data_IF_946687681615
#
_entry.id   IF_946687681615
#
_cell.length_a   1.000
_cell.length_b   1.000
_cell.length_c   1.000
_cell.angle_alpha   90.00
_cell.angle_beta   90.00
_cell.angle_gamma   90.00
#
_symmetry.space_group_name_H-M   'P 1'
#
loop_
_entity.id
_entity.type
_entity.pdbx_description
1 polymer ?
#
# COMPACT_ATOMS: atom_id res chain seq x y z
N UNK A 1 -19.04 26.29 31.26
CA UNK A 1 -18.65 25.11 31.97
C UNK A 1 -19.64 23.87 31.47
N UNK A 2 -20.77 23.69 31.13
CA UNK A 2 -21.26 22.83 30.35
C UNK A 2 -20.92 22.38 29.27
N UNK A 3 -20.96 23.17 28.43
CA UNK A 3 -20.56 22.90 26.62
C UNK A 3 -18.91 22.60 26.85
N UNK A 4 -17.71 22.89 27.87
CA UNK A 4 -16.64 22.39 27.75
C UNK A 4 -16.76 20.61 28.41
N UNK A 5 -17.69 20.69 28.85
CA UNK A 5 -17.58 18.88 29.92
C UNK A 5 -18.27 18.10 28.72
N UNK A 6 -19.75 18.87 28.36
CA UNK A 6 -19.95 18.03 27.25
C UNK A 6 -19.18 17.67 25.97
N UNK A 7 -18.04 18.14 25.54
CA UNK A 7 -17.25 18.12 24.79
C UNK A 7 -16.26 16.96 25.17
N UNK A 8 -15.60 17.40 26.59
CA UNK A 8 -14.39 16.72 27.24
C UNK A 8 -15.66 14.85 27.13
N UNK A 9 -16.71 14.86 27.68
CA UNK A 9 -17.33 13.57 27.45
C UNK A 9 -17.64 12.55 25.77
N UNK A 10 -18.22 13.77 24.95
CA UNK A 10 -18.11 13.40 23.77
C UNK A 10 -16.98 13.00 22.77
N UNK A 11 -15.56 13.49 23.34
CA UNK A 11 -14.64 12.59 22.84
C UNK A 11 -14.18 11.08 23.98
N UNK A 12 -14.60 11.39 24.59
CA UNK A 12 -14.37 10.05 26.13
C UNK A 12 -15.04 9.16 25.33
N UNK A 13 -16.27 9.75 24.84
CA UNK A 13 -17.59 8.51 23.99
C UNK A 13 -16.74 7.87 22.85
N UNK A 14 -16.68 8.58 21.91
CA UNK A 14 -15.79 8.27 20.83
C UNK A 14 -14.44 7.24 20.87
N UNK A 15 -13.83 7.62 21.55
CA UNK A 15 -12.48 6.75 22.51
C UNK A 15 -12.72 5.25 22.82
N UNK A 16 -14.08 5.31 23.68
CA UNK A 16 -14.78 4.01 24.20
C UNK A 16 -15.27 3.07 23.32
N UNK A 17 -15.37 4.04 22.34
CA UNK A 17 -16.35 2.85 21.06
C UNK A 17 -15.29 2.46 20.16
N UNK A 18 -14.23 3.16 19.70
CA UNK A 18 -13.00 2.38 19.34
C UNK A 18 -12.54 1.03 19.87
N UNK A 19 -12.67 1.18 21.20
CA UNK A 19 -11.81 0.22 21.81
C UNK A 19 -11.65 -1.37 21.49
N UNK A 20 -13.41 -1.88 21.45
CA UNK A 20 -13.29 -3.04 20.77
C UNK A 20 -12.23 -3.18 19.69
N UNK A 21 -12.32 -1.96 18.47
CA UNK A 21 -11.59 -2.48 17.10
C UNK A 21 -9.97 -2.47 17.66
N UNK A 22 -9.80 -1.67 18.54
CA UNK A 22 -7.97 -1.61 18.96
C UNK A 22 -8.17 -2.83 19.82
N UNK A 23 -8.76 -3.97 20.36
CA UNK A 23 -8.51 -4.90 20.76
C UNK A 23 -8.53 -5.91 19.76
N UNK A 24 -9.32 -5.89 19.09
CA UNK A 24 -9.54 -6.66 17.55
C UNK A 24 -8.11 -6.86 16.63
N UNK A 25 -7.54 -5.45 16.59
CA UNK A 25 -6.18 -5.71 15.88
C UNK A 25 -4.92 -5.55 16.62
N UNK A 26 -5.14 -5.59 17.98
CA UNK A 26 -3.51 -5.84 18.84
C UNK A 26 -2.79 -6.21 18.18
N UNK A 27 -1.90 -5.91 18.05
CA UNK A 27 -0.72 -7.21 17.88
C UNK A 27 -0.66 -7.50 15.59
N UNK A 28 -1.72 -7.24 15.34
CA UNK A 28 -2.06 -7.56 14.28
C UNK A 28 -1.11 -6.97 12.98
N UNK A 29 -0.51 -7.50 11.87
CA UNK A 29 0.18 -6.91 10.88
C UNK A 29 -0.39 -5.77 9.56
N UNK A 30 -0.75 -4.99 9.61
CA UNK A 30 -1.47 -4.10 8.83
C UNK A 30 -0.63 -3.58 7.74
N UNK A 31 -0.47 -3.85 6.49
CA UNK A 31 0.49 -3.65 5.47
C UNK A 31 -1.01 -3.05 4.50
N UNK A 32 -0.60 -1.50 4.47
CA UNK A 32 -0.99 -0.30 4.38
C UNK A 32 -0.14 0.37 2.88
N UNK A 33 -1.19 -0.33 1.61
CA UNK A 33 -0.09 0.95 0.36
C UNK A 33 -0.48 1.89 0.37
N UNK A 34 0.65 2.95 -0.07
CA UNK A 34 0.28 4.10 -0.19
C UNK A 34 0.96 4.43 -1.72
N UNK A 35 -0.06 5.16 -2.47
CA UNK A 35 0.54 5.61 -3.85
C UNK A 35 -0.54 6.11 -4.71
N UNK A 36 -0.32 6.49 -6.39
CA UNK A 36 -1.45 6.95 -6.42
C UNK A 36 -1.55 8.66 -6.81
N UNK A 37 -2.77 8.65 -6.80
CA UNK A 37 -3.00 10.53 -6.48
C UNK A 37 -2.82 11.08 -4.90
N UNK A 38 -3.11 9.90 -4.09
CA UNK A 38 -2.92 10.31 -2.77
C UNK A 38 -0.92 10.93 -2.29
N UNK A 39 -0.10 10.90 -3.15
CA UNK A 39 1.31 10.90 -3.26
C UNK A 39 1.70 12.50 -3.95
N UNK A 40 0.95 14.19 -3.14
CA UNK A 40 1.36 14.81 -3.80
C UNK A 40 0.72 16.00 -3.16
N UNK A 41 0.09 16.02 -2.59
CA UNK A 41 -0.31 16.55 -1.39
C UNK A 41 -0.31 16.46 -0.29
N UNK A 42 0.08 17.43 0.27
CA UNK A 42 1.28 17.53 1.46
C UNK A 42 0.08 17.27 2.89
N UNK A 43 -1.03 18.26 2.63
CA UNK A 43 -2.15 17.27 3.59
C UNK A 43 -2.76 16.06 3.54
N UNK A 44 -3.19 15.23 2.49
CA UNK A 44 -2.82 13.97 2.63
C UNK A 44 -1.71 12.91 2.95
N UNK A 45 -0.60 13.77 2.82
CA UNK A 45 0.57 12.71 3.25
C UNK A 45 0.94 12.98 4.52
N UNK A 46 0.27 14.04 5.30
CA UNK A 46 0.08 14.04 7.35
C UNK A 46 -0.75 13.94 7.06
N UNK A 47 -2.18 13.95 6.85
CA UNK A 47 -3.71 12.85 7.19
C UNK A 47 -2.91 11.09 7.33
N UNK A 48 -2.40 10.75 6.14
CA UNK A 48 -1.80 9.23 6.23
C UNK A 48 -0.91 9.14 7.38
N UNK A 49 0.05 9.98 7.57
CA UNK A 49 1.10 9.98 8.50
C UNK A 49 0.84 9.70 10.19
N UNK A 50 -0.32 10.48 10.09
CA UNK A 50 -1.01 10.67 11.53
C UNK A 50 -1.88 9.49 11.35
N UNK A 51 -2.55 8.53 10.58
CA UNK A 51 -3.44 7.50 10.71
C UNK A 51 -2.00 6.15 11.13
N UNK A 52 -0.95 6.01 10.42
CA UNK A 52 0.02 5.28 11.05
C UNK A 52 0.87 5.27 12.43
N UNK A 53 0.87 6.60 12.62
CA UNK A 53 0.89 6.81 14.09
C UNK A 53 0.19 6.25 14.64
N UNK A 54 -1.20 6.92 14.85
CA UNK A 54 -2.41 6.21 15.62
C UNK A 54 -2.63 5.08 15.52
N UNK A 55 -2.48 4.33 14.54
CA UNK A 55 -2.25 2.34 14.12
C UNK A 55 -1.25 1.62 15.41
N UNK A 56 0.15 2.70 15.11
CA UNK A 56 0.92 1.96 15.93
C UNK A 56 0.65 1.97 17.02
N UNK A 57 0.49 3.26 17.49
CA UNK A 57 -0.02 3.29 19.08
C UNK A 57 -0.94 2.78 19.62
N UNK A 58 -2.10 2.48 18.95
CA UNK A 58 -3.28 1.41 19.07
C UNK A 58 -2.70 0.09 19.63
N UNK A 59 -1.37 -0.38 18.98
CA UNK A 59 -1.09 -1.86 19.30
C UNK A 59 -1.06 -2.72 17.85
N UNK A 60 -1.36 -1.62 16.75
CA UNK A 60 -1.61 -2.55 15.61
C UNK A 60 0.49 -2.56 15.45
N UNK A 61 0.67 -3.21 14.37
CA UNK A 61 1.85 -3.32 13.50
C UNK A 61 1.42 -2.84 11.93
N UNK A 62 1.57 -1.05 11.78
CA UNK A 62 1.69 -0.74 10.64
C UNK A 62 2.70 -1.11 9.78
N UNK A 63 2.34 -1.45 8.11
CA UNK A 63 3.72 -1.65 7.90
C UNK A 63 3.38 -0.83 5.88
N UNK A 64 3.78 0.53 6.14
CA UNK A 64 3.48 1.25 4.61
C UNK A 64 4.76 0.41 3.50
N UNK A 65 3.40 0.29 2.39
CA UNK A 65 4.37 -0.21 1.47
C UNK A 65 4.07 1.10 0.36
N UNK A 66 4.81 1.59 -0.71
CA UNK A 66 4.60 2.50 -1.43
C UNK A 66 5.13 2.37 -2.39
N UNK A 67 4.24 3.46 -3.53
CA UNK A 67 4.32 3.49 -5.18
C UNK A 67 5.35 4.51 -5.80
N UNK A 68 5.02 5.02 -7.10
CA UNK A 68 5.83 6.36 -7.06
C UNK A 68 5.98 6.63 -9.18
N UNK A 69 4.95 5.91 -9.48
CA UNK A 69 5.16 5.80 -10.67
C UNK A 69 5.02 7.67 -11.71
N UNK A 70 4.02 8.03 -11.13
CA UNK A 70 4.44 9.81 -11.20
C UNK A 70 5.28 10.26 -10.95
N UNK A 71 5.98 10.28 -10.06
CA UNK A 71 7.33 10.84 -9.36
C UNK A 71 8.54 10.14 -10.34
N UNK A 72 8.53 8.84 -10.64
CA UNK A 72 9.20 8.56 -11.49
C UNK A 72 9.51 8.85 -13.19
N UNK A 73 8.24 9.04 -13.83
CA UNK A 73 7.65 9.34 -14.50
C UNK A 73 8.44 11.17 -15.14
N UNK A 74 8.11 11.99 -13.74
CA UNK A 74 8.46 13.25 -13.88
C UNK A 74 9.93 13.40 -13.50
N UNK A 75 11.10 12.66 -12.99
CA UNK A 75 12.41 12.28 -12.77
C UNK A 75 12.96 12.04 -14.48
N UNK A 76 12.50 11.01 -15.05
CA UNK A 76 12.73 10.59 -16.54
C UNK A 76 12.68 12.08 -17.12
N UNK A 77 11.61 12.37 -16.71
CA UNK A 77 11.57 13.57 -18.25
C UNK A 77 12.66 14.66 -17.89
N UNK A 78 12.57 14.74 -16.39
CA UNK A 78 13.78 16.18 -16.43
C UNK A 78 15.37 15.64 -16.59
N UNK A 79 15.34 14.08 -16.64
CA UNK A 79 16.91 14.17 -17.49
C UNK A 79 16.91 13.63 -18.85
N UNK A 80 15.86 13.60 -19.41
CA UNK A 80 15.55 13.73 -20.65
C UNK A 80 15.66 11.96 -21.14
N UNK A 81 15.40 11.30 -20.42
CA UNK A 81 14.88 9.71 -20.44
C UNK A 81 13.67 9.48 -21.17
N UNK A 82 13.63 8.54 -21.71
CA UNK A 82 12.33 8.50 -22.46
C UNK A 82 11.32 7.00 -21.57
N UNK A 83 9.99 7.38 -21.37
CA UNK A 83 9.52 6.63 -20.55
C UNK A 83 9.13 5.96 -21.61
N UNK A 84 8.65 4.33 -21.66
CA UNK A 84 7.94 4.01 -22.05
C UNK A 84 7.04 2.79 -21.12
N UNK A 85 6.22 2.23 -21.84
CA UNK A 85 5.16 1.45 -21.06
C UNK A 85 4.69 -0.23 -22.06
N UNK A 86 4.40 -0.88 -21.54
CA UNK A 86 3.37 -2.14 -22.30
C UNK A 86 2.08 -2.46 -21.33
N UNK A 87 1.07 -2.34 -21.74
CA UNK A 87 -0.06 -2.90 -20.94
C UNK A 87 0.03 -1.88 -19.27
N UNK A 88 0.38 -1.06 -19.24
CA UNK A 88 0.31 -0.52 -17.67
C UNK A 88 1.74 -0.50 -17.13
N UNK A 89 2.62 -1.37 -17.58
CA UNK A 89 3.84 -1.44 -16.88
C UNK A 89 5.25 -1.18 -17.41
N UNK A 90 5.68 -0.12 -16.83
CA UNK A 90 6.86 0.76 -17.60
C UNK A 90 8.12 -0.16 -18.04
N UNK A 91 8.34 -0.08 -19.16
CA UNK A 91 9.87 -0.90 -19.57
C UNK A 91 10.54 -0.29 -19.00
N UNK A 92 11.46 -1.33 -18.06
CA UNK A 92 12.78 -0.80 -17.43
C UNK A 92 14.10 -0.91 -17.84
N UNK A 93 14.78 -0.19 -18.66
CA UNK A 93 15.97 -0.29 -19.00
C UNK A 93 17.12 -0.36 -17.98
N UNK A 94 18.47 -0.37 -18.14
CA UNK A 94 19.15 -0.12 -16.93
C UNK A 94 19.65 1.24 -16.16
N UNK A 95 19.03 2.23 -17.34
CA UNK A 95 19.16 3.92 -17.33
C UNK A 95 18.26 4.04 -15.92
N UNK A 96 17.33 3.65 -16.98
CA UNK A 96 14.93 3.53 -16.53
C UNK A 96 15.40 3.13 -15.35
N UNK A 97 16.11 1.77 -14.42
CA UNK A 97 16.11 1.27 -13.56
C UNK A 97 16.69 2.12 -12.17
N UNK A 98 18.24 2.69 -12.80
CA UNK A 98 18.92 3.78 -11.78
C UNK A 98 18.34 4.89 -11.25
N UNK A 99 16.88 5.28 -12.19
CA UNK A 99 16.28 6.26 -12.02
C UNK A 99 15.32 6.03 -11.22
N UNK A 100 14.57 4.60 -11.37
CA UNK A 100 13.48 4.04 -10.52
C UNK A 100 13.92 4.25 -9.00
N UNK A 101 15.29 3.23 -8.81
CA UNK A 101 15.33 3.33 -7.50
C UNK A 101 15.80 4.41 -6.63
N UNK A 102 16.72 5.17 -7.52
CA UNK A 102 17.29 6.76 -6.91
C UNK A 102 15.33 7.54 -6.12
N UNK A 103 14.34 7.50 -6.91
CA UNK A 103 13.26 8.05 -6.50
C UNK A 103 12.53 7.45 -5.58
N UNK A 104 12.45 5.86 -6.05
CA UNK A 104 11.74 5.12 -5.24
C UNK A 104 12.24 5.05 -3.62
N UNK A 105 13.67 4.52 -3.91
CA UNK A 105 14.36 4.20 -2.38
C UNK A 105 14.65 5.39 -1.64
N UNK A 106 15.52 6.60 -2.29
CA UNK A 106 15.92 7.85 -1.89
C UNK A 106 14.82 9.05 -1.70
N UNK A 107 13.90 8.89 -2.28
CA UNK A 107 13.37 10.81 -3.21
C UNK A 107 11.77 10.38 -1.52
N UNK A 108 10.66 9.30 -2.36
CA UNK A 108 10.10 9.35 -1.83
C UNK A 108 9.87 8.48 -0.93
N UNK A 109 10.28 7.23 -0.91
CA UNK A 109 10.64 6.61 0.84
C UNK A 109 11.11 7.41 1.76
N UNK A 110 12.26 8.02 1.88
CA UNK A 110 12.63 9.02 3.05
C UNK A 110 11.74 10.57 2.76
N UNK A 111 10.85 11.02 2.19
CA UNK A 111 9.65 11.86 2.18
C UNK A 111 8.57 11.16 3.32
N UNK A 112 7.88 9.93 2.87
CA UNK A 112 7.00 9.03 3.71
C UNK A 112 7.52 9.17 5.11
N UNK A 113 9.39 8.52 5.30
CA UNK A 113 9.90 8.52 6.58
C UNK A 113 9.49 9.82 7.47
N UNK A 114 9.95 11.31 6.57
CA UNK A 114 10.27 12.17 7.17
C UNK A 114 8.71 12.85 7.76
N UNK A 115 7.22 12.50 7.16
CA UNK A 115 6.15 12.86 7.28
C UNK A 115 5.65 12.25 8.52
N UNK A 116 6.12 10.58 8.54
CA UNK A 116 5.74 10.20 9.75
C UNK A 116 6.53 10.60 11.20
N UNK A 117 7.83 10.24 10.59
CA UNK A 117 8.49 11.18 11.92
C UNK A 117 8.09 12.66 12.73
N UNK A 118 7.40 13.32 11.25
CA UNK A 118 7.01 14.98 11.85
C UNK A 118 5.88 14.78 12.89
N UNK A 119 5.13 13.92 12.77
CA UNK A 119 3.76 13.61 13.16
C UNK A 119 3.87 13.21 14.48
N UNK A 120 5.14 12.24 15.18
CA UNK A 120 5.20 12.00 16.20
C UNK A 120 5.88 10.39 16.20
N UNK A 121 5.54 9.89 14.74
CA UNK A 121 6.03 7.84 14.92
C UNK A 121 7.78 7.97 14.47
N UNK A 122 8.00 6.55 14.36
CA UNK A 122 9.39 6.15 14.51
C UNK A 122 9.15 5.26 13.40
N UNK A 123 9.71 6.01 12.26
CA UNK A 123 9.58 5.37 10.95
C UNK A 123 11.22 4.93 10.20
N UNK A 124 11.41 3.89 9.70
CA UNK A 124 12.50 3.77 8.67
C UNK A 124 12.07 3.42 7.62
N UNK A 125 12.80 3.83 6.43
CA UNK A 125 12.58 3.78 4.87
C UNK A 125 13.76 1.93 4.81
N UNK A 126 13.22 1.42 3.78
CA UNK A 126 13.41 -0.35 3.40
C UNK A 126 13.69 0.17 1.79
N UNK A 127 13.59 -1.41 1.40
CA UNK A 127 14.07 -1.44 0.35
C UNK A 127 13.75 -3.26 0.85
N UNK A 128 13.07 -4.13 -0.83
CA UNK A 128 13.28 -5.07 -0.55
C UNK A 128 14.79 -6.04 -0.85
N UNK A 129 15.66 -4.92 -1.26
CA UNK A 129 17.09 -5.32 -1.00
C UNK A 129 17.54 -5.30 0.22
N UNK A 130 17.21 -4.48 0.76
CA UNK A 130 18.08 -4.50 2.45
C UNK A 130 17.46 -6.01 3.52
N UNK A 131 18.86 -6.26 4.09
CA UNK A 131 18.82 -7.53 4.31
C UNK A 131 18.05 -8.87 3.48
N UNK A 132 18.20 -8.48 2.32
CA UNK A 132 17.57 -9.13 0.95
C UNK A 132 16.42 -10.11 1.54
N UNK A 133 15.58 -9.11 2.39
CA UNK A 133 13.91 -9.51 2.08
C UNK A 133 13.53 -10.01 1.01
N UNK A 134 13.52 -9.21 -0.26
CA UNK A 134 12.72 -9.57 -0.98
C UNK A 134 13.72 -10.17 -2.45
N UNK A 135 13.98 -11.18 -3.01
CA UNK A 135 14.53 -11.21 -3.83
C UNK A 135 13.47 -11.34 -4.74
N UNK A 136 13.99 -11.52 -6.04
CA UNK A 136 12.69 -11.08 -7.45
C UNK A 136 13.69 -11.90 -8.81
N UNK A 137 12.83 -12.36 -9.07
CA UNK A 137 13.25 -13.04 -10.63
C UNK A 137 12.37 -11.91 -12.21
N UNK A 138 13.10 -11.84 -13.04
CA UNK A 138 12.32 -10.84 -14.20
C UNK A 138 11.12 -11.67 -14.71
N UNK A 139 10.02 -10.66 -14.42
CA UNK A 139 8.89 -10.65 -15.33
C UNK A 139 8.60 -10.93 -16.66
N UNK A 140 7.91 -12.45 -17.35
CA UNK A 140 8.02 -13.00 -18.21
C UNK A 140 6.71 -12.51 -18.22
N UNK A 141 6.59 -11.99 -19.93
CA UNK A 141 5.29 -11.80 -20.13
C UNK A 141 5.09 -12.87 -21.69
N UNK A 142 3.33 -13.48 -21.64
CA UNK A 142 3.56 -13.94 -22.61
C UNK A 142 3.77 -13.71 -24.01
N UNK A 143 3.33 -12.64 -24.11
CA UNK A 143 3.29 -11.89 -25.26
C UNK A 143 5.03 -11.76 -26.00
N UNK A 144 5.68 -12.00 -25.16
CA UNK A 144 7.11 -12.27 -25.44
C UNK A 144 7.75 -10.51 -25.27
N UNK A 145 7.23 -9.78 -24.84
CA UNK A 145 7.60 -8.62 -24.66
C UNK A 145 8.78 -8.21 -23.46
N UNK A 146 9.57 -8.10 -23.58
CA UNK A 146 10.77 -7.52 -22.74
C UNK A 146 10.53 -6.13 -21.83
N UNK A 147 10.16 -6.67 -20.83
CA UNK A 147 9.88 -5.21 -19.63
C UNK A 147 11.51 -4.88 -19.47
N UNK A 148 12.44 -5.61 -19.41
CA UNK A 148 14.07 -4.84 -19.07
C UNK A 148 14.03 -5.71 -17.21
N UNK A 149 14.44 -4.53 -16.55
CA UNK A 149 14.52 -5.00 -15.02
C UNK A 149 12.76 -4.57 -14.17
N UNK A 150 11.99 -5.14 -14.61
CA UNK A 150 10.60 -5.45 -14.20
C UNK A 150 10.48 -7.00 -13.72
N UNK A 151 10.59 -7.03 -12.63
CA UNK A 151 10.88 -7.98 -11.41
C UNK A 151 9.34 -8.37 -10.73
N UNK A 152 9.56 -10.00 -10.63
CA UNK A 152 8.17 -10.08 -9.72
C UNK A 152 8.74 -10.86 -8.73
N UNK A 153 8.58 -10.82 -7.06
CA UNK A 153 8.96 -11.37 -5.94
C UNK A 153 9.34 -12.95 -6.27
N UNK A 154 10.02 -13.47 -5.93
CA UNK A 154 10.41 -15.28 -6.12
C UNK A 154 10.61 -15.97 -4.34
N UNK A 155 11.65 -14.52 -3.45
CA UNK A 155 11.18 -15.30 -2.07
C UNK A 155 11.05 -14.19 -0.91
N UNK A 156 10.62 -14.74 -0.01
CA UNK A 156 10.49 -13.42 0.81
C UNK A 156 10.77 -13.47 1.89
N UNK A 157 12.00 -13.01 3.01
CA UNK A 157 12.44 -13.13 4.12
C UNK A 157 12.23 -12.17 5.14
N UNK A 158 11.23 -12.02 5.74
CA UNK A 158 10.59 -10.71 6.80
C UNK A 158 11.61 -10.92 8.22
N UNK A 159 12.59 -11.75 8.03
CA UNK A 159 13.77 -11.46 9.35
C UNK A 159 13.92 -10.24 9.74
N UNK A 160 14.48 -9.28 9.09
CA UNK A 160 14.51 -7.42 9.04
C UNK A 160 13.26 -7.05 9.32
N UNK A 161 11.76 -7.14 8.90
CA UNK A 161 10.95 -6.85 8.86
C UNK A 161 10.35 -7.06 10.29
N UNK A 162 10.68 -8.48 11.32
CA UNK A 162 10.19 -9.24 12.61
C UNK A 162 10.78 -8.26 13.54
N UNK A 163 12.20 -7.68 13.03
CA UNK A 163 13.09 -7.35 13.74
C UNK A 163 12.74 -5.67 14.08
N UNK A 164 12.35 -5.04 13.07
CA UNK A 164 12.15 -3.62 13.23
C UNK A 164 10.40 -3.52 13.66
N UNK A 165 9.89 -4.50 13.58
CA UNK A 165 8.06 -4.39 13.98
C UNK A 165 8.45 -4.30 15.38
N UNK A 166 9.15 -5.34 15.98
CA UNK A 166 9.92 -5.73 17.88
C UNK A 166 10.53 -4.86 18.11
N UNK A 167 10.69 -3.66 17.73
CA UNK A 167 11.56 -2.28 17.98
C UNK A 167 10.30 -1.06 18.21
N UNK A 168 8.74 -1.31 17.77
CA UNK A 168 8.04 -0.47 17.68
C UNK A 168 8.36 0.83 16.33
N UNK A 169 8.78 0.20 15.40
CA UNK A 169 9.28 1.20 14.33
C UNK A 169 7.99 0.99 12.96
N UNK A 170 8.07 1.78 12.54
CA UNK A 170 7.21 1.97 11.25
C UNK A 170 7.61 1.71 10.24
N UNK A 171 7.91 0.68 9.86
CA UNK A 171 8.44 0.60 7.86
C UNK A 171 7.84 0.47 7.09
N UNK A 172 8.84 1.63 6.36
CA UNK A 172 8.35 2.57 5.02
C UNK A 172 8.95 1.17 3.73
N UNK A 173 8.62 0.39 2.79
CA UNK A 173 8.86 -0.16 1.86
C UNK A 173 9.22 -0.15 0.36
N UNK A 174 9.87 0.42 0.03
CA UNK A 174 9.74 0.89 -2.09
C UNK A 174 9.92 -0.47 -2.34
N UNK A 175 9.56 -0.53 -3.21
CA UNK A 175 8.97 -2.01 -4.11
C UNK A 175 10.07 -2.13 -5.22
N UNK A 176 11.67 -2.44 -4.56
CA UNK A 176 12.72 -2.31 -5.22
C UNK A 176 13.06 -3.76 -4.56
N UNK A 177 13.88 -5.15 -5.55
CA UNK A 177 14.03 -5.99 -5.40
C UNK A 177 15.38 -6.82 -5.53
N UNK A 178 16.07 -7.43 -4.99
CA UNK A 178 17.20 -8.05 -5.37
C UNK A 178 17.37 -8.99 -6.44
N UNK A 179 17.96 -9.14 -7.73
CA UNK A 179 17.64 -10.20 -8.43
C UNK A 179 19.09 -11.32 -8.24
N UNK A 180 19.20 -12.19 -9.10
CA UNK A 180 19.96 -13.20 -8.43
C UNK A 180 21.52 -13.15 -8.56
N UNK A 181 21.88 -11.88 -9.44
CA UNK A 181 23.06 -11.31 -9.52
C UNK A 181 23.45 -9.98 -8.72
N UNK A 182 22.47 -9.51 -7.99
CA UNK A 182 22.84 -8.45 -7.55
C UNK A 182 22.10 -7.41 -8.21
N UNK A 183 21.23 -7.54 -9.44
CA UNK A 183 21.03 -6.10 -10.01
C UNK A 183 19.48 -6.09 -9.16
N UNK A 184 19.44 -4.67 -9.30
CA UNK A 184 17.88 -4.27 -8.37
C UNK A 184 16.55 -4.56 -9.97
N UNK A 185 15.60 -5.47 -9.66
CA UNK A 185 14.60 -4.53 -9.87
C UNK A 185 13.24 -4.32 -9.72
N UNK A 186 12.29 -3.33 -10.70
CA UNK A 186 11.23 -2.86 -10.23
C UNK A 186 9.97 -3.56 -10.12
N UNK A 187 10.33 -4.01 -8.42
CA UNK A 187 8.67 -4.74 -8.26
C UNK A 187 7.11 -3.74 -7.97
N UNK A 188 6.61 -4.31 -9.02
CA UNK A 188 5.31 -3.56 -9.32
C UNK A 188 4.73 -3.65 -7.99
N UNK A 189 4.21 -2.24 -7.22
CA UNK A 189 3.46 -2.23 -6.10
C UNK A 189 1.79 -1.51 -7.04
N UNK A 190 1.84 -1.26 -8.31
CA UNK A 190 0.65 -0.87 -9.02
C UNK A 190 -0.77 -1.37 -8.69
N UNK A 191 -1.85 -0.78 -7.67
CA UNK A 191 -2.92 -0.49 -7.75
C UNK A 191 -3.66 0.92 -7.91
N UNK A 192 -4.62 1.06 -9.13
CA UNK A 192 -4.79 2.39 -9.54
C UNK A 192 -6.04 2.78 -8.07
N UNK A 193 -6.06 4.07 -8.30
CA UNK A 193 -6.96 4.42 -6.75
C UNK A 193 -8.52 4.47 -7.28
N UNK A 194 -9.18 4.04 -6.74
CA UNK A 194 -10.71 3.26 -6.89
C UNK A 194 -11.09 3.50 -5.33
N UNK A 195 -12.45 4.02 -5.39
CA UNK A 195 -13.18 3.76 -3.88
C UNK A 195 -13.71 2.34 -3.32
N UNK A 196 -13.40 1.56 -4.14
CA UNK A 196 -13.65 -0.42 -4.21
C UNK A 196 -14.11 -0.75 -5.03
N UNK A 197 -14.43 -2.12 -4.84
CA UNK A 197 -15.47 -2.52 -5.73
C UNK A 197 -16.75 -1.85 -6.20
N UNK A 198 -17.77 -1.41 -6.90
CA UNK A 198 -18.68 -1.02 -7.02
C UNK A 198 -19.92 -2.01 -7.84
N UNK A 199 -20.80 -1.94 -7.32
CA UNK A 199 -21.64 -3.06 -8.47
C UNK A 199 -22.44 -1.90 -9.68
N UNK A 200 -23.78 -3.08 -9.48
CA UNK A 200 -24.45 -2.32 -11.01
C UNK A 200 -24.71 -0.99 -11.01
N UNK A 201 -25.46 -0.91 -9.49
CA UNK A 201 -25.93 0.76 -9.67
C UNK A 201 -24.87 1.28 -8.82
N UNK A 202 -23.74 1.11 -9.40
CA UNK A 202 -22.87 1.70 -8.72
C UNK A 202 -22.52 2.81 -7.20
N UNK A 203 -22.44 1.62 -6.75
CA UNK A 203 -22.88 1.46 -5.04
C UNK A 203 -21.22 0.69 -4.61
N UNK A 204 -20.81 0.51 -3.54
CA UNK A 204 -19.61 0.47 -2.91
C UNK A 204 -20.24 -1.52 -2.25
N UNK A 205 -19.23 -2.04 -2.69
CA UNK A 205 -19.65 -3.54 -2.31
C UNK A 205 -18.99 -3.52 -1.04
N UNK A 206 -19.14 -3.63 0.34
CA UNK A 206 -18.86 -3.54 1.56
C UNK A 206 -17.95 -5.14 2.12
N UNK A 207 -18.75 -5.96 1.44
CA UNK A 207 -17.41 -7.26 1.54
C UNK A 207 -18.20 -7.93 0.27
N UNK A 208 -16.75 -8.87 0.35
CA UNK A 208 -16.94 -9.74 -1.05
C UNK A 208 -16.10 -11.21 -0.62
N UNK A 209 -16.59 -12.21 -0.66
CA UNK A 209 -15.71 -13.34 -0.99
C UNK A 209 -14.75 -13.88 -1.97
N UNK A 210 -13.50 -14.41 -1.95
CA UNK A 210 -13.10 -14.77 -2.89
C UNK A 210 -13.50 -15.45 -4.09
N UNK A 211 -14.55 -16.47 -3.83
CA UNK A 211 -14.80 -17.59 -4.79
C UNK A 211 -15.99 -16.65 -5.60
N UNK A 212 -16.14 -15.47 -5.33
CA UNK A 212 -17.74 -14.65 -6.06
C UNK A 212 -17.09 -13.75 -7.14
N UNK A 213 -15.51 -13.37 -6.76
CA UNK A 213 -15.24 -12.48 -7.46
C UNK A 213 -15.20 -12.91 -8.93
N UNK A 214 -14.70 -14.26 -9.84
CA UNK A 214 -14.70 -14.80 -10.66
C UNK A 214 -16.21 -15.01 -11.58
N UNK A 215 -16.97 -15.17 -11.12
CA UNK A 215 -18.25 -14.55 -11.19
C UNK A 215 -18.78 -13.08 -11.37
N UNK A 216 -18.08 -12.16 -10.79
CA UNK A 216 -18.55 -10.52 -11.28
C UNK A 216 -17.80 -10.32 -12.12
N UNK A 217 -16.43 -11.06 -12.48
CA UNK A 217 -15.62 -10.21 -13.48
C UNK A 217 -16.51 -11.14 -14.68
N UNK A 218 -16.88 -12.34 -14.91
CA UNK A 218 -18.00 -12.63 -16.28
C UNK A 218 -18.94 -12.30 -16.49
N UNK A 219 -19.68 -11.55 -15.47
CA UNK A 219 -20.78 -10.46 -15.52
C UNK A 219 -20.61 -9.38 -15.82
N UNK A 220 -19.36 -8.46 -15.91
CA UNK A 220 -18.99 -7.54 -16.20
C UNK A 220 -19.10 -5.98 -14.75
N UNK A 221 -19.70 -6.58 -14.07
CA UNK A 221 -19.26 -5.85 -12.66
C UNK A 221 -17.90 -5.20 -12.76
N UNK A 222 -16.93 -6.50 -11.95
CA UNK A 222 -15.97 -5.79 -12.11
C UNK A 222 -15.43 -6.22 -13.71
N UNK A 223 -14.55 -4.93 -13.65
CA UNK A 223 -13.68 -4.10 -14.96
C UNK A 223 -12.64 -4.01 -15.30
N UNK A 224 -12.28 -3.57 -16.03
CA UNK A 224 -11.21 -2.64 -16.66
C UNK A 224 -9.61 -2.87 -15.52
N UNK A 225 -9.56 -1.96 -14.69
CA UNK A 225 -8.30 -1.69 -13.91
C UNK A 225 -8.63 -1.80 -12.49
N UNK A 226 -9.88 -2.74 -12.09
CA UNK A 226 -10.57 -3.18 -10.93
C UNK A 226 -9.44 -4.84 -11.19
N UNK A 227 -9.84 -4.97 -11.97
CA UNK A 227 -9.57 -6.93 -11.98
C UNK A 227 -8.10 -7.37 -12.02
N UNK A 228 -7.37 -6.52 -11.85
CA UNK A 228 -5.76 -6.67 -11.70
C UNK A 228 -5.76 -6.42 -10.23
N UNK A 229 -6.91 -5.73 -9.77
CA UNK A 229 -6.42 -5.52 -7.92
C UNK A 229 -7.40 -6.33 -7.66
N UNK A 230 -8.06 -6.88 -7.47
CA UNK A 230 -8.96 -7.94 -7.04
C UNK A 230 -7.99 -9.59 -7.35
N UNK A 231 -7.60 -9.68 -8.21
CA UNK A 231 -6.76 -11.04 -8.71
C UNK A 231 -5.51 -10.40 -7.87
N UNK A 232 -4.70 -9.30 -7.36
CA UNK A 232 -3.75 -9.11 -6.24
C UNK A 232 -4.07 -9.74 -4.91
N UNK A 233 -5.78 -8.94 -4.43
CA UNK A 233 -6.51 -9.58 -3.26
C UNK A 233 -6.56 -11.07 -3.53
N UNK A 234 -7.10 -11.75 -4.62
CA UNK A 234 -6.91 -13.12 -4.09
C UNK A 234 -5.81 -13.72 -3.84
N UNK A 235 -4.67 -13.43 -4.65
CA UNK A 235 -3.36 -14.02 -4.75
C UNK A 235 -2.68 -14.19 -2.77
N UNK A 236 -2.88 -12.84 -2.63
CA UNK A 236 -2.50 -12.24 -1.25
C UNK A 236 -3.57 -13.65 -0.70
N UNK A 237 -4.94 -13.44 -0.46
CA UNK A 237 -5.87 -14.33 0.54
C UNK A 237 -5.76 -15.88 0.70
N UNK A 238 -4.86 -16.49 -0.78
CA UNK A 238 -4.76 -17.47 -0.93
C UNK A 238 -3.00 -17.67 0.04
N UNK A 239 -2.32 -16.95 0.08
CA UNK A 239 -1.40 -17.30 0.67
C UNK A 239 -1.16 -16.71 2.23
N UNK A 240 -2.43 -16.41 2.94
CA UNK A 240 -3.18 -16.94 4.17
C UNK A 240 -2.94 -15.37 4.65
N UNK A 241 -2.94 -14.20 3.90
CA UNK A 241 -3.98 -12.96 4.48
C UNK A 241 -5.12 -12.73 4.99
N UNK A 242 -5.51 -12.75 6.34
CA UNK A 242 -6.85 -12.65 6.58
C UNK A 242 -7.83 -11.86 5.62
N UNK A 243 -7.59 -11.11 4.85
CA UNK A 243 -8.58 -10.03 4.96
C UNK A 243 -7.78 -9.12 3.96
N UNK A 244 -8.41 -8.60 2.67
CA UNK A 244 -7.91 -7.64 2.03
C UNK A 244 -8.51 -6.37 1.76
N UNK A 245 -8.14 -4.95 1.76
CA UNK A 245 -9.42 -4.03 1.76
C UNK A 245 -8.77 -3.04 0.93
N UNK A 246 -10.00 -2.87 -0.24
CA UNK A 246 -9.81 -2.00 -1.15
C UNK A 246 -10.50 -0.51 -0.58
N UNK A 247 -9.49 0.57 -0.06
CA UNK A 247 -9.88 1.78 0.42
C UNK A 247 -9.81 3.11 -0.71
N UNK A 248 -10.22 4.25 -0.62
CA UNK A 248 -10.23 5.25 -1.32
C UNK A 248 -9.14 6.22 -0.89
N UNK A 249 -7.96 6.16 -1.56
CA UNK A 249 -6.87 6.93 -0.98
C UNK A 249 -6.82 8.44 -0.88
N UNK A 250 -7.90 9.03 -1.35
CA UNK A 250 -8.04 10.25 -1.30
C UNK A 250 -9.62 10.73 -0.38
N UNK A 251 -9.70 9.66 0.53
CA UNK A 251 -10.84 9.35 1.32
C UNK A 251 -9.78 10.17 3.07
N UNK A 252 -9.63 10.96 3.22
CA UNK A 252 -9.17 11.67 4.66
C UNK A 252 -9.06 10.17 6.18
N UNK A 253 -8.58 9.98 6.21
CA UNK A 253 -8.33 8.85 7.78
C UNK A 253 -9.07 7.78 7.20
N UNK A 254 -9.42 7.05 5.72
CA UNK A 254 -9.79 5.91 5.31
C UNK A 254 -9.47 5.12 6.46
N UNK A 255 -7.89 4.56 6.57
CA UNK A 255 -7.40 3.62 7.23
C UNK A 255 -8.33 3.23 8.22
N UNK A 256 -8.19 4.68 9.01
CA UNK A 256 -8.75 4.27 10.30
C UNK A 256 -10.21 4.08 10.48
N UNK A 257 -11.12 4.75 9.45
CA UNK A 257 -12.23 4.13 9.67
C UNK A 257 -12.94 2.73 9.07
N UNK A 258 -11.87 2.38 8.19
CA UNK A 258 -11.83 0.91 8.24
C UNK A 258 -11.78 -0.02 9.37
N UNK A 259 -10.59 0.71 10.33
CA UNK A 259 -10.23 -0.51 11.18
C UNK A 259 -10.63 -0.29 12.43
N UNK A 260 -11.31 0.97 12.82
CA UNK A 260 -11.61 1.28 14.41
C UNK A 260 -12.79 2.13 14.14
N UNK A 261 -13.94 1.82 12.92
CA UNK A 261 -14.82 1.83 13.13
C UNK A 261 -16.14 0.68 12.74
N UNK A 262 -17.25 0.54 12.89
CA UNK A 262 -18.49 -0.73 12.49
C UNK A 262 -18.78 -0.36 11.16
N UNK A 263 -18.15 0.45 10.52
CA UNK A 263 -18.76 0.87 8.89
C UNK A 263 -18.07 0.41 7.86
N UNK A 264 -16.70 0.47 8.46
CA UNK A 264 -15.57 0.15 7.17
C UNK A 264 -15.45 1.55 6.06
N UNK A 265 -14.55 1.75 5.30
CA UNK A 265 -14.81 2.70 4.31
C UNK A 265 -14.29 2.37 3.05
N UNK A 266 -14.30 0.83 2.67
CA UNK A 266 -14.43 0.57 1.48
C UNK A 266 -14.67 -1.21 1.38
N UNK A 267 -13.72 -2.02 0.39
CA UNK A 267 -14.79 -3.42 0.31
C UNK A 267 -13.52 -4.32 0.51
N UNK A 268 -14.04 -5.11 2.10
CA UNK A 268 -13.24 -6.13 2.50
C UNK A 268 -13.49 -7.86 1.35
N UNK A 269 -12.05 -7.83 1.20
CA UNK A 269 -12.37 -8.97 0.82
C UNK A 269 -11.88 -10.27 1.67
N UNK A 270 -12.23 -11.40 2.00
CA UNK A 270 -12.07 -12.20 2.44
C UNK A 270 -12.35 -13.93 1.78
N UNK A 271 -11.73 -14.88 2.26
CA UNK A 271 -11.92 -16.54 2.02
C UNK A 271 -13.92 -16.23 2.06
#
# INVERSE_FOLDING_TARGET
>A
MTDAVDNALQQARILMQALPHMLRYDDAIVVVKYGGHAMGDDQVARDFSRDMVLLEQSGVNPVVVHGGGPQIGAMLKRLGVESRFADGLRITDEETMDVVEMVLAGSINKQIVGYINSEGGRAIGLTGKDGRMVTAKKLERPDGVDLGFVGEPDKVDTTVLDQVLGRELIPVLAPVAEGPRGESYNVNADLTDVPGVLDKDKQIIQELKVGDIPGLIAEGVITGGMIPKVETCMYAIERGVEGVVILDGKLPHAVLIELLTDHGAGTLITR
#
